data_IF_084767955544
#
_entry.id   IF_084767955544
#
_cell.length_a   1.000
_cell.length_b   1.000
_cell.length_c   1.000
_cell.angle_alpha   90.00
_cell.angle_beta   90.00
_cell.angle_gamma   90.00
#
_symmetry.space_group_name_H-M   'P 1'
#
loop_
_entity.id
_entity.type
_entity.pdbx_description
1 polymer ?
#
# COMPACT_ATOMS: atom_id res chain seq x y z
N UNK A 1 8.47 -10.90 34.32
CA UNK A 1 7.56 -10.40 33.25
C UNK A 1 8.17 -11.27 31.87
N UNK A 2 7.54 -12.31 31.53
CA UNK A 2 7.80 -13.04 30.49
C UNK A 2 7.77 -12.16 29.47
N UNK A 3 8.93 -11.75 28.44
CA UNK A 3 8.64 -11.15 27.19
C UNK A 3 8.14 -12.03 26.56
N UNK A 4 6.85 -11.47 25.92
CA UNK A 4 6.07 -12.00 24.75
C UNK A 4 6.60 -11.51 23.43
N UNK A 5 7.20 -12.52 22.95
CA UNK A 5 8.05 -13.05 21.78
C UNK A 5 6.62 -12.15 20.58
N UNK A 6 6.00 -11.14 20.53
CA UNK A 6 5.34 -10.37 19.58
C UNK A 6 6.50 -9.60 18.94
N UNK A 7 6.51 -10.27 17.63
CA UNK A 7 6.88 -9.54 16.63
C UNK A 7 5.96 -8.61 16.07
N UNK A 8 6.69 -7.21 16.02
CA UNK A 8 6.44 -5.94 15.39
C UNK A 8 4.92 -6.28 14.04
N UNK A 9 6.09 -6.60 13.15
CA UNK A 9 5.13 -7.31 11.59
C UNK A 9 4.41 -7.87 11.36
N UNK A 10 4.27 -8.88 12.85
CA UNK A 10 3.20 -9.90 12.86
C UNK A 10 1.94 -8.76 13.34
N UNK A 11 2.06 -7.62 14.47
CA UNK A 11 0.90 -6.71 14.61
C UNK A 11 0.92 -5.74 13.27
N UNK A 12 1.43 -5.28 12.47
CA UNK A 12 1.28 -4.79 11.35
C UNK A 12 0.49 -5.66 9.91
N UNK A 13 0.76 -6.78 10.17
CA UNK A 13 -0.07 -7.69 9.14
C UNK A 13 -1.51 -7.99 10.09
N UNK A 14 -2.02 -7.58 11.19
CA UNK A 14 -3.13 -7.47 12.03
C UNK A 14 -3.92 -6.54 11.61
N UNK A 15 -2.79 -5.47 11.45
CA UNK A 15 -3.63 -4.46 11.85
C UNK A 15 -3.88 -3.82 9.97
N UNK A 16 -3.34 -4.37 9.08
CA UNK A 16 -3.67 -4.57 7.90
C UNK A 16 -4.66 -5.19 7.30
N UNK A 17 -4.99 -6.69 7.76
CA UNK A 17 -5.92 -7.45 7.49
C UNK A 17 -7.32 -7.10 7.95
N UNK A 18 -6.94 -6.50 9.29
CA UNK A 18 -8.48 -6.29 10.40
C UNK A 18 -9.02 -4.76 9.91
N UNK A 19 -8.30 -3.77 8.86
CA UNK A 19 -8.31 -2.62 8.61
C UNK A 19 -9.93 -2.13 7.70
N UNK A 20 -10.60 -1.64 7.36
CA UNK A 20 -12.09 -1.64 6.97
C UNK A 20 -11.32 -1.29 5.23
N UNK A 21 -10.40 -0.01 5.08
CA UNK A 21 -9.74 -0.35 3.98
C UNK A 21 -9.12 -1.34 3.20
N UNK A 22 -8.35 -2.25 3.54
CA UNK A 22 -8.21 -4.30 3.49
C UNK A 22 -9.56 -4.65 2.84
N UNK A 23 -10.97 -4.63 3.61
CA UNK A 23 -11.47 -5.73 3.16
C UNK A 23 -12.33 -4.80 2.50
N UNK A 24 -12.62 -3.79 1.84
CA UNK A 24 -13.32 -2.91 1.25
C UNK A 24 -12.62 -3.35 -0.56
N UNK A 25 -11.75 -4.03 -0.19
CA UNK A 25 -10.99 -4.59 -1.65
C UNK A 25 -11.78 -6.00 -2.49
N UNK A 26 -12.60 -6.21 -1.16
CA UNK A 26 -13.62 -7.39 -1.41
C UNK A 26 -14.20 -7.21 -2.49
N UNK A 27 -15.00 -5.65 -2.39
CA UNK A 27 -16.00 -5.22 -3.19
C UNK A 27 -15.30 -4.02 -4.60
N UNK A 28 -14.07 -4.59 -4.72
CA UNK A 28 -13.42 -3.60 -6.13
C UNK A 28 -13.64 -5.15 -7.04
N UNK A 29 -13.76 -4.91 -8.10
CA UNK A 29 -12.80 -6.06 -9.02
C UNK A 29 -11.75 -5.53 -9.69
N UNK A 30 -11.18 -6.42 -9.95
CA UNK A 30 -9.44 -6.45 -10.72
C UNK A 30 -9.34 -5.87 -11.96
N UNK A 31 -10.28 -6.72 -12.95
CA UNK A 31 -10.09 -6.43 -14.34
C UNK A 31 -12.09 -6.53 -14.82
N UNK A 32 -12.67 -7.06 -14.48
CA UNK A 32 -13.89 -7.41 -15.45
C UNK A 32 -14.67 -6.99 -14.17
N UNK A 33 -15.66 -5.84 -14.18
CA UNK A 33 -16.76 -5.48 -13.38
C UNK A 33 -18.05 -6.38 -13.32
N UNK A 34 -18.95 -6.56 -12.56
CA UNK A 34 -20.57 -7.13 -12.52
C UNK A 34 -20.26 -8.57 -13.30
N UNK A 35 -19.26 -9.27 -13.22
CA UNK A 35 -19.05 -11.11 -13.12
C UNK A 35 -19.34 -11.44 -11.70
N UNK A 36 -20.55 -12.40 -12.05
CA UNK A 36 -20.43 -13.66 -10.66
C UNK A 36 -19.81 -14.52 -10.64
N UNK A 37 -18.57 -15.36 -11.45
CA UNK A 37 -18.01 -16.45 -11.78
C UNK A 37 -16.55 -16.39 -10.83
N UNK A 38 -16.41 -17.27 -10.04
CA UNK A 38 -15.83 -17.92 -8.58
C UNK A 38 -14.15 -17.59 -9.39
N UNK A 39 -14.07 -17.88 -10.93
CA UNK A 39 -12.60 -17.78 -11.34
C UNK A 39 -12.34 -15.94 -11.28
N UNK A 40 -13.07 -14.88 -11.24
CA UNK A 40 -12.91 -13.43 -11.29
C UNK A 40 -12.19 -13.36 -9.91
N UNK A 41 -11.34 -12.59 -9.96
CA UNK A 41 -10.45 -12.05 -8.96
C UNK A 41 -11.24 -10.64 -8.61
N UNK A 42 -11.42 -10.63 -7.03
CA UNK A 42 -11.45 -9.09 -6.67
C UNK A 42 -10.08 -8.94 -6.14
N UNK A 43 -9.80 -7.35 -5.85
CA UNK A 43 -8.74 -7.22 -5.38
C UNK A 43 -8.38 -7.02 -4.26
N UNK A 44 -9.23 -7.62 -3.17
CA UNK A 44 -8.39 -8.80 -1.94
C UNK A 44 -8.35 -10.34 -2.30
N UNK A 45 -8.57 -11.03 -3.40
CA UNK A 45 -8.01 -12.06 -3.61
C UNK A 45 -6.56 -11.83 -3.95
N UNK A 46 -6.61 -10.73 -5.48
CA UNK A 46 -5.77 -10.67 -5.98
C UNK A 46 -4.48 -9.65 -5.02
N UNK A 47 -4.84 -9.56 -3.93
CA UNK A 47 -3.82 -9.01 -2.70
C UNK A 47 -3.44 -10.28 -1.73
N UNK A 48 -4.31 -11.12 -1.72
CA UNK A 48 -3.30 -12.17 -1.18
C UNK A 48 -2.64 -12.97 -2.00
N UNK A 49 -3.13 -13.04 -2.84
CA UNK A 49 -2.25 -14.13 -4.20
C UNK A 49 -0.91 -13.18 -4.61
N UNK A 50 -0.74 -12.11 -4.55
CA UNK A 50 0.43 -11.29 -4.52
C UNK A 50 1.30 -11.34 -3.37
N UNK A 51 0.79 -11.53 -2.45
CA UNK A 51 1.33 -11.19 -1.02
C UNK A 51 2.29 -12.96 -0.69
N UNK A 52 1.54 -14.44 -1.02
CA UNK A 52 1.63 -15.55 -1.46
C UNK A 52 3.25 -15.53 -2.19
N UNK A 53 3.11 -15.19 -3.43
CA UNK A 53 3.80 -15.55 -4.55
C UNK A 53 4.81 -14.10 -4.19
N UNK A 54 4.85 -12.95 -3.48
CA UNK A 54 6.18 -12.06 -3.15
C UNK A 54 6.85 -12.89 -1.99
N UNK A 55 5.97 -13.28 -0.86
CA UNK A 55 6.75 -14.00 0.08
C UNK A 55 7.24 -15.47 -0.20
N UNK A 56 7.22 -16.27 -1.15
CA UNK A 56 7.81 -17.62 -1.70
C UNK A 56 9.07 -16.95 -2.54
N UNK A 57 9.09 -16.08 -3.25
CA UNK A 57 10.27 -15.61 -3.89
C UNK A 57 11.31 -15.08 -2.71
N UNK A 58 10.24 -14.17 -1.75
CA UNK A 58 11.75 -13.67 -0.67
C UNK A 58 12.35 -14.73 -0.06
N UNK A 59 11.58 -15.97 0.16
CA UNK A 59 12.16 -17.32 0.51
C UNK A 59 13.58 -17.33 0.20
N UNK A 60 12.93 -17.67 -1.31
CA UNK A 60 14.22 -18.25 -2.77
C UNK A 60 15.47 -17.70 -2.36
N UNK A 61 15.23 -15.94 -2.66
CA UNK A 61 16.31 -14.89 -2.68
C UNK A 61 17.50 -15.45 -1.49
N UNK A 62 16.38 -15.30 -0.01
CA UNK A 62 17.13 -15.70 1.22
C UNK A 62 18.23 -16.57 1.25
N UNK A 63 17.07 -18.23 0.27
CA UNK A 63 18.25 -19.15 0.25
C UNK A 63 19.43 -19.12 -0.57
N UNK A 64 19.15 -18.22 -2.00
CA UNK A 64 20.43 -17.59 -2.52
C UNK A 64 21.69 -16.79 -2.03
N UNK A 65 21.06 -15.95 -1.05
CA UNK A 65 21.83 -15.29 -0.37
C UNK A 65 22.54 -15.81 0.41
N UNK A 66 21.94 -16.67 0.69
CA UNK A 66 22.87 -18.02 1.63
C UNK A 66 24.07 -18.76 1.15
N UNK A 67 23.97 -19.33 0.16
CA UNK A 67 24.71 -20.00 -1.00
C UNK A 67 25.61 -18.63 -1.52
N UNK A 68 25.55 -17.81 -1.29
CA UNK A 68 26.48 -16.46 -1.47
C UNK A 68 27.59 -16.04 -0.10
N UNK A 69 26.75 -16.36 0.60
CA UNK A 69 27.69 -15.89 2.03
C UNK A 69 28.65 -16.71 2.06
N UNK A 70 28.02 -18.27 1.98
CA UNK A 70 29.04 -19.22 2.03
C UNK A 70 30.68 -19.23 1.47
N UNK A 71 30.47 -18.74 -0.13
CA UNK A 71 31.32 -18.64 -0.71
C UNK A 71 32.21 -17.13 -0.36
N UNK A 72 31.44 -15.74 -0.14
CA UNK A 72 32.31 -14.74 -0.47
C UNK A 72 31.24 -14.13 1.67
N UNK A 73 32.22 -13.77 2.59
CA UNK A 73 31.28 -13.17 3.75
C UNK A 73 30.68 -11.73 3.43
N UNK A 74 29.51 -11.64 3.99
CA UNK A 74 29.31 -9.84 3.90
C UNK A 74 28.35 -10.39 5.08
N UNK A 75 28.53 -9.26 5.93
CA UNK A 75 27.44 -8.95 7.09
C UNK A 75 26.31 -8.34 7.50
N UNK A 76 25.82 -7.67 5.82
CA UNK A 76 25.02 -6.84 5.88
C UNK A 76 23.80 -8.28 5.17
N UNK A 77 24.42 -8.99 4.61
CA UNK A 77 23.93 -10.25 3.79
C UNK A 77 23.46 -11.30 5.19
N UNK A 78 24.47 -11.61 5.93
CA UNK A 78 24.46 -12.24 7.21
C UNK A 78 22.83 -11.32 8.21
N UNK A 79 23.01 -10.25 8.50
CA UNK A 79 22.00 -9.63 9.65
C UNK A 79 20.75 -9.90 8.25
N UNK A 80 20.39 -10.10 6.95
CA UNK A 80 19.05 -10.12 6.73
C UNK A 80 18.46 -11.70 6.65
N UNK A 81 19.79 -12.58 6.80
CA UNK A 81 19.55 -13.60 7.20
C UNK A 81 18.96 -14.21 8.08
N UNK A 82 19.49 -13.54 9.41
CA UNK A 82 19.50 -13.57 10.68
C UNK A 82 18.00 -13.30 11.34
N UNK A 83 17.82 -12.25 10.10
CA UNK A 83 16.13 -11.58 10.36
C UNK A 83 15.24 -11.96 9.13
N UNK A 84 15.55 -13.36 8.67
CA UNK A 84 15.20 -13.49 7.26
C UNK A 84 13.08 -13.52 7.87
N UNK A 85 12.90 -13.85 8.97
CA UNK A 85 11.34 -14.25 9.39
C UNK A 85 10.78 -12.87 9.15
N UNK A 86 11.43 -11.73 9.64
CA UNK A 86 11.42 -9.98 9.38
C UNK A 86 10.99 -9.40 8.35
N UNK A 87 12.27 -10.07 7.40
CA UNK A 87 11.83 -9.67 5.91
C UNK A 87 11.17 -10.37 5.10
N UNK A 88 10.71 -11.07 5.30
CA UNK A 88 9.06 -12.46 5.07
C UNK A 88 8.22 -11.70 5.41
N UNK A 89 8.26 -11.52 6.96
CA UNK A 89 6.31 -10.74 6.69
C UNK A 89 6.29 -9.15 6.48
N UNK A 90 7.38 -8.28 6.17
CA UNK A 90 7.56 -7.24 5.89
C UNK A 90 6.99 -6.96 4.06
N UNK A 91 7.56 -7.78 3.62
CA UNK A 91 7.73 -8.09 2.09
C UNK A 91 5.73 -8.79 1.84
N UNK A 92 5.25 -9.72 2.88
CA UNK A 92 4.04 -10.04 2.77
C UNK A 92 3.14 -8.73 3.05
N UNK A 93 3.56 -8.07 4.16
CA UNK A 93 2.49 -6.97 4.43
C UNK A 93 2.54 -5.56 3.40
N UNK A 94 3.36 -5.51 3.02
CA UNK A 94 3.72 -4.46 1.75
C UNK A 94 3.11 -4.60 0.60
N UNK A 95 2.61 -6.14 0.00
CA UNK A 95 2.20 -7.04 -1.05
C UNK A 95 0.80 -6.73 -0.45
N UNK A 96 0.30 -7.28 0.28
CA UNK A 96 -0.93 -6.57 1.38
C UNK A 96 -1.47 -5.51 0.66
N UNK A 97 -1.05 -4.31 0.67
CA UNK A 97 -1.60 -2.94 0.31
C UNK A 97 -0.89 -2.48 -0.57
N UNK A 98 -0.22 -3.00 -1.72
CA UNK A 98 0.17 -2.65 -2.94
C UNK A 98 -0.97 -1.68 -3.51
N UNK A 99 -2.31 -2.19 -3.85
CA UNK A 99 -3.33 -1.91 -4.55
C UNK A 99 -4.96 -1.21 -3.57
N UNK A 100 -4.18 -0.96 -2.53
CA UNK A 100 -4.99 -0.67 -1.65
C UNK A 100 -5.80 1.31 -1.67
N UNK A 101 -4.82 2.02 -2.39
CA UNK A 101 -4.90 3.46 -2.93
C UNK A 101 -5.22 3.03 -4.50
N UNK A 102 -5.50 2.37 -5.38
CA UNK A 102 -5.56 2.57 -6.51
C UNK A 102 -7.59 2.22 -6.66
N UNK A 103 -7.85 3.30 -7.58
CA UNK A 103 -9.40 3.50 -8.11
C UNK A 103 -10.03 2.46 -8.77
N UNK A 104 -11.00 2.45 -8.65
CA UNK A 104 -11.66 1.21 -9.81
C UNK A 104 -11.42 1.69 -11.49
N UNK A 105 -11.13 0.54 -12.13
CA UNK A 105 -10.36 0.49 -13.39
C UNK A 105 -9.15 1.03 -12.95
N UNK A 106 -8.10 0.60 -12.00
CA UNK A 106 -6.63 0.94 -11.81
C UNK A 106 -6.54 2.14 -12.66
N UNK A 107 -5.43 2.03 -13.78
CA UNK A 107 -4.35 3.14 -14.26
C UNK A 107 -5.37 4.06 -15.26
N UNK A 108 -6.52 3.40 -15.78
CA UNK A 108 -7.37 3.94 -16.60
C UNK A 108 -8.15 4.96 -15.79
N UNK A 109 -8.92 4.40 -14.48
CA UNK A 109 -9.67 4.90 -13.33
C UNK A 109 -8.71 6.54 -12.84
N UNK A 110 -7.53 6.06 -12.64
CA UNK A 110 -7.08 7.29 -12.33
C UNK A 110 -6.52 8.62 -13.69
N UNK A 111 -6.62 7.90 -14.61
CA UNK A 111 -6.25 8.84 -15.96
C UNK A 111 -7.88 9.80 -15.65
N UNK A 112 -9.06 8.97 -15.59
CA UNK A 112 -10.16 9.64 -15.92
C UNK A 112 -10.40 11.14 -14.48
N UNK A 113 -9.65 10.42 -13.49
CA UNK A 113 -10.08 11.04 -11.83
C UNK A 113 -9.03 12.45 -12.45
N UNK A 114 -7.42 12.43 -12.77
CA UNK A 114 -6.86 13.63 -13.55
C UNK A 114 -7.66 14.48 -14.53
N UNK A 115 -8.24 13.79 -15.54
CA UNK A 115 -8.74 14.30 -16.31
C UNK A 115 -10.16 15.76 -16.08
N UNK A 116 -10.77 14.78 -14.81
CA UNK A 116 -11.82 15.75 -14.56
C UNK A 116 -11.58 16.39 -13.47
N UNK A 117 -10.56 16.79 -12.61
CA UNK A 117 -10.01 17.69 -11.66
C UNK A 117 -9.62 18.06 -12.83
N UNK A 118 -8.79 18.06 -13.86
CA UNK A 118 -7.99 19.40 -14.33
C UNK A 118 -9.08 20.52 -14.89
N UNK A 119 -9.74 19.91 -15.62
CA UNK A 119 -11.57 20.11 -16.17
C UNK A 119 -12.18 21.07 -15.57
N UNK A 120 -12.27 20.33 -14.38
CA UNK A 120 -14.06 20.88 -13.49
C UNK A 120 -13.52 21.68 -11.92
N UNK A 121 -12.04 21.52 -11.75
CA UNK A 121 -12.14 21.84 -10.26
C UNK A 121 -11.73 23.37 -10.23
N UNK A 122 -11.12 24.10 -11.57
CA UNK A 122 -11.05 25.46 -11.30
C UNK A 122 -12.67 25.86 -11.02
N UNK A 123 -13.60 25.89 -11.95
CA UNK A 123 -14.98 26.63 -11.99
C UNK A 123 -15.60 26.03 -10.64
N UNK A 124 -15.28 25.12 -9.99
CA UNK A 124 -15.99 24.52 -9.09
C UNK A 124 -15.60 25.52 -7.77
N UNK A 125 -14.27 25.49 -7.76
CA UNK A 125 -13.29 26.46 -6.56
C UNK A 125 -13.72 27.98 -6.78
N UNK A 126 -14.09 28.42 -7.83
CA UNK A 126 -14.31 30.02 -8.21
C UNK A 126 -15.91 30.26 -7.82
N UNK A 127 -16.48 29.27 -8.08
CA UNK A 127 -18.02 28.89 -7.10
C UNK A 127 -18.28 29.15 -5.87
N UNK A 128 -17.01 28.55 -5.39
CA UNK A 128 -17.48 28.34 -3.49
C UNK A 128 -16.32 28.82 -2.98
N UNK A 129 -15.47 29.98 -3.43
CA UNK A 129 -14.47 30.22 -2.63
C UNK A 129 -13.61 31.50 -2.91
N UNK A 130 -13.52 32.06 -1.69
CA UNK A 130 -13.00 33.76 -2.75
C UNK A 130 -11.42 33.29 -2.50
N UNK A 131 -10.82 32.16 -1.97
CA UNK A 131 -9.29 32.16 -2.42
C UNK A 131 -9.27 30.85 -2.74
N UNK A 132 -9.86 30.64 -4.48
CA UNK A 132 -9.87 29.69 -5.40
C UNK A 132 -8.65 29.89 -5.81
N UNK A 133 -8.44 31.51 -6.23
CA UNK A 133 -6.99 31.63 -7.32
C UNK A 133 -5.90 31.83 -6.16
N UNK A 134 -5.76 31.69 -5.31
CA UNK A 134 -4.84 31.23 -4.12
C UNK A 134 -4.41 29.74 -4.08
N UNK A 135 -5.70 28.86 -3.78
CA UNK A 135 -5.27 27.58 -4.34
C UNK A 135 -5.09 27.28 -5.60
N UNK A 136 -5.18 27.26 -6.55
CA UNK A 136 -5.13 26.93 -8.13
C UNK A 136 -3.47 27.39 -8.30
N UNK A 137 -3.26 28.17 -7.74
CA UNK A 137 -1.73 28.90 -7.99
C UNK A 137 -0.88 27.88 -7.38
N UNK A 138 -1.36 27.58 -5.94
CA UNK A 138 -0.56 26.63 -4.63
C UNK A 138 0.05 25.37 -5.60
N UNK A 139 1.10 24.84 -5.12
CA UNK A 139 1.24 23.01 -5.55
C UNK A 139 0.70 22.29 -4.87
N UNK A 140 -0.57 22.09 -4.18
CA UNK A 140 -1.88 21.53 -3.54
C UNK A 140 -2.82 21.21 -4.60
N UNK A 141 -2.64 21.99 -5.51
CA UNK A 141 -3.56 21.35 -6.72
C UNK A 141 -2.86 20.26 -7.38
N UNK A 142 -1.81 20.09 -7.43
CA UNK A 142 -1.38 19.00 -8.33
C UNK A 142 -1.88 17.55 -7.40
N UNK A 143 -1.83 17.82 -6.15
CA UNK A 143 -2.62 16.82 -5.90
C UNK A 143 -3.63 15.81 -6.41
N UNK A 144 -4.63 16.49 -6.63
CA UNK A 144 -5.71 16.62 -7.40
C UNK A 144 -5.32 16.03 -9.25
N UNK A 145 -4.62 17.17 -9.66
CA UNK A 145 -4.07 16.66 -11.37
C UNK A 145 -3.81 15.67 -11.65
N UNK A 146 -2.58 14.97 -10.30
CA UNK A 146 -1.92 14.13 -10.70
C UNK A 146 -2.01 12.72 -9.43
N UNK A 147 -3.31 12.96 -9.79
CA UNK A 147 -3.85 11.72 -8.80
C UNK A 147 -2.98 10.35 -9.28
N UNK A 148 -2.21 9.54 -7.89
CA UNK A 148 -1.63 8.36 -8.11
C UNK A 148 -2.45 6.89 -6.98
N UNK A 149 -2.34 5.95 -7.66
CA UNK A 149 -2.98 4.80 -6.49
C UNK A 149 -1.82 4.48 -5.43
N UNK A 150 -0.86 4.52 -5.62
CA UNK A 150 0.48 4.74 -5.04
C UNK A 150 0.74 5.51 -3.79
N UNK A 151 0.63 6.04 -4.01
CA UNK A 151 0.44 8.11 -3.15
C UNK A 151 -0.84 7.39 -2.08
N UNK A 152 -1.61 7.65 -2.91
CA UNK A 152 -2.97 6.85 -2.38
C UNK A 152 -3.07 6.06 -1.24
N UNK A 153 -2.41 4.44 -1.40
CA UNK A 153 -1.88 3.28 -0.48
C UNK A 153 -1.12 4.20 0.92
N UNK A 154 0.14 4.91 0.31
CA UNK A 154 0.66 5.62 1.53
C UNK A 154 -0.35 6.24 2.31
N UNK A 155 -0.64 7.14 1.49
CA UNK A 155 -1.88 8.51 2.41
C UNK A 155 -2.92 7.23 3.17
N UNK A 156 -3.49 6.12 2.41
CA UNK A 156 -4.58 5.73 3.24
C UNK A 156 -3.87 5.09 4.45
N UNK A 157 -2.67 3.98 4.70
CA UNK A 157 -2.28 3.33 5.62
C UNK A 157 -1.39 4.22 6.87
N UNK A 158 -1.00 5.60 5.82
CA UNK A 158 -0.62 6.30 7.53
C UNK A 158 -1.27 7.83 7.82
N UNK A 159 -2.59 8.17 7.05
CA UNK A 159 -2.88 9.03 7.67
C UNK A 159 -4.90 8.73 7.80
N UNK A 160 -5.39 7.89 6.65
CA UNK A 160 -6.79 8.12 6.93
C UNK A 160 -7.26 6.99 7.68
N UNK A 161 -6.55 6.49 8.74
CA UNK A 161 -7.27 5.43 9.52
C UNK A 161 -6.67 6.32 11.22
N UNK A 162 -8.18 6.09 11.85
CA UNK A 162 -8.39 6.71 13.43
C UNK A 162 -8.70 6.20 14.22
N UNK A 163 -7.60 4.83 14.89
CA UNK A 163 -7.46 3.90 15.79
C UNK A 163 -7.17 4.21 17.07
N UNK A 164 -6.68 5.41 17.42
CA UNK A 164 -6.19 6.13 18.29
C UNK A 164 -6.54 7.23 18.93
N UNK A 165 -7.59 8.05 17.92
CA UNK A 165 -8.38 9.11 17.90
C UNK A 165 -7.45 10.57 17.59
N UNK A 166 -6.10 10.16 17.18
CA UNK A 166 -4.89 10.89 16.19
C UNK A 166 -5.06 10.88 15.01
N UNK A 167 -5.98 10.15 13.93
CA UNK A 167 -5.05 10.01 12.11
C UNK A 167 -4.33 9.85 12.34
N UNK A 168 -3.57 8.70 12.99
CA UNK A 168 -2.41 8.27 13.31
C UNK A 168 -2.65 6.97 11.66
N UNK A 169 -3.12 6.18 10.84
CA UNK A 169 -3.28 5.91 10.13
C UNK A 169 -3.11 4.38 10.09
N UNK A 170 -3.04 3.16 10.08
CA UNK A 170 -2.64 1.84 10.61
C UNK A 170 -1.86 1.82 11.34
N UNK A 171 -0.85 3.06 11.73
CA UNK A 171 0.30 2.50 13.18
C UNK A 171 1.52 1.17 12.37
N UNK A 172 1.32 1.27 11.43
CA UNK A 172 2.69 0.16 10.78
C UNK A 172 3.91 0.74 11.04
N UNK A 173 4.91 -0.13 11.02
CA UNK A 173 6.26 0.19 11.23
C UNK A 173 6.79 0.92 10.25
N UNK A 174 7.77 1.21 11.07
CA UNK A 174 8.83 2.25 9.65
C UNK A 174 9.04 1.47 8.72
N UNK A 175 9.92 0.17 8.54
CA UNK A 175 10.07 -0.62 7.66
C UNK A 175 9.01 -0.97 6.54
N UNK A 176 7.77 -1.30 7.44
CA UNK A 176 6.51 -1.72 6.03
C UNK A 176 6.49 -0.59 5.58
N UNK A 177 6.32 0.99 5.95
CA UNK A 177 6.06 2.07 5.44
C UNK A 177 6.86 2.49 4.66
N UNK A 178 8.61 2.07 4.19
CA UNK A 178 9.28 2.42 3.26
C UNK A 178 9.07 1.54 2.40
N UNK A 179 8.88 0.25 2.67
CA UNK A 179 8.26 -0.94 1.54
C UNK A 179 7.41 -0.38 0.85
N UNK A 180 6.53 0.85 1.18
CA UNK A 180 5.32 0.73 -0.26
C UNK A 180 5.84 2.15 -0.94
N UNK A 181 6.53 3.33 -0.35
CA UNK A 181 7.74 3.88 -1.15
C UNK A 181 7.76 3.62 -2.28
N UNK A 182 7.19 3.87 -3.79
CA UNK A 182 7.70 3.28 -4.42
C UNK A 182 8.71 4.46 -5.76
N UNK A 183 8.39 5.59 -4.89
CA UNK A 183 9.50 6.16 -5.80
C UNK A 183 10.58 7.50 -4.73
#
# INVERSE_FOLDING_TARGET
KKATHRNEFDDDYKRIVTSPSFRRLQDKTQVFPLERLDFIHTRLTHSLEVAMVARSLAKEIVILLQEELEKKPDSSKQEMIDRQEDVLKIVECASLVHDLGNPPYGHFGEDIIRQWFKKNLPSLLREKSDVAEEFLASPYVYDFYRFEGNAQSLRIVSKLHDFKGEFDGLDLTAATLNTILKY
#
